data_IF_847987288806
#
_entry.id   IF_847987288806
#
_cell.length_a   1.000
_cell.length_b   1.000
_cell.length_c   1.000
_cell.angle_alpha   90.00
_cell.angle_beta   90.00
_cell.angle_gamma   90.00
#
_symmetry.space_group_name_H-M   'P 1'
#
loop_
_entity.id
_entity.type
_entity.pdbx_description
1 polymer ?
#
# COMPACT_ATOMS: atom_id res chain seq x y z
N UNK A 1 -5.69 18.30 -0.49
CA UNK A 1 -6.50 19.31 0.96
C UNK A 1 -7.15 17.81 1.42
N UNK A 2 -7.13 17.39 3.08
CA UNK A 2 -7.63 16.63 3.56
C UNK A 2 -9.40 16.80 3.52
N UNK A 3 -10.34 16.06 3.63
CA UNK A 3 -11.77 16.43 3.63
C UNK A 3 -12.07 17.19 5.06
N UNK A 4 -13.33 17.83 4.89
CA UNK A 4 -13.33 18.72 5.91
C UNK A 4 -14.05 17.46 7.57
N UNK A 5 -13.11 18.39 8.40
CA UNK A 5 -13.42 16.85 9.58
C UNK A 5 -12.09 16.63 10.08
N UNK A 6 -10.71 16.42 8.86
CA UNK A 6 -9.94 15.82 8.53
C UNK A 6 -8.56 16.37 9.03
N UNK A 7 -7.25 16.13 9.64
CA UNK A 7 -6.36 16.85 10.01
C UNK A 7 -5.16 15.98 8.88
N UNK A 8 -4.63 16.91 8.00
CA UNK A 8 -3.37 16.41 7.87
C UNK A 8 -2.19 16.17 8.17
N UNK A 9 -1.53 15.12 8.56
CA UNK A 9 -0.30 14.75 9.73
C UNK A 9 0.90 15.24 8.35
N UNK A 10 0.74 14.25 7.52
CA UNK A 10 2.13 14.33 6.73
C UNK A 10 1.89 14.18 5.32
N UNK A 11 2.41 14.71 4.31
CA UNK A 11 2.90 14.79 2.67
C UNK A 11 4.13 13.75 2.38
N UNK A 12 3.88 12.83 1.65
CA UNK A 12 5.21 11.90 1.79
C UNK A 12 5.23 11.87 -0.23
N UNK A 13 6.28 12.34 -0.54
CA UNK A 13 6.55 11.97 -1.95
C UNK A 13 7.40 10.31 -1.72
N UNK A 14 6.96 9.78 -2.66
CA UNK A 14 7.53 8.43 -2.80
C UNK A 14 7.99 8.14 -4.67
N UNK A 15 8.58 7.15 -4.59
CA UNK A 15 9.17 6.91 -6.09
C UNK A 15 8.13 6.48 -7.14
N UNK A 16 8.09 6.46 -8.27
CA UNK A 16 7.23 5.97 -8.88
C UNK A 16 5.99 7.35 -9.69
N UNK A 17 6.51 8.10 -9.24
CA UNK A 17 5.70 9.57 -9.57
C UNK A 17 4.22 9.56 -8.92
N UNK A 18 4.38 9.07 -7.77
CA UNK A 18 3.65 9.29 -6.28
C UNK A 18 4.06 9.94 -5.56
N UNK A 19 2.41 10.81 -4.71
CA UNK A 19 2.72 11.72 -4.32
C UNK A 19 1.56 11.43 -3.04
N UNK A 20 1.79 10.81 -1.59
CA UNK A 20 1.37 10.81 -0.67
C UNK A 20 0.31 12.03 0.27
N UNK A 21 -0.48 12.18 1.11
CA UNK A 21 -1.38 12.64 1.67
C UNK A 21 -1.72 11.89 2.66
N UNK A 22 -1.30 11.73 4.30
CA UNK A 22 -1.58 11.05 5.50
C UNK A 22 -2.47 11.93 6.31
N UNK A 23 -3.21 11.77 6.23
CA UNK A 23 -4.39 12.24 7.79
C UNK A 23 -5.32 11.54 8.21
N UNK A 24 -5.59 11.97 9.71
CA UNK A 24 -6.71 11.56 10.49
C UNK A 24 -8.04 12.15 10.53
N UNK A 25 -9.15 11.74 10.92
CA UNK A 25 -10.42 12.03 10.78
C UNK A 25 -10.86 12.25 12.21
N UNK A 26 -11.74 13.29 12.46
CA UNK A 26 -12.18 13.38 14.38
C UNK A 26 -13.65 12.54 14.04
N UNK A 27 -14.13 12.15 13.08
CA UNK A 27 -15.28 11.64 13.22
C UNK A 27 -14.88 9.66 13.21
N UNK A 28 -13.69 9.45 12.99
CA UNK A 28 -13.36 7.79 12.97
C UNK A 28 -12.62 7.10 14.22
N UNK A 29 -12.64 5.99 14.58
CA UNK A 29 -12.39 5.38 15.57
C UNK A 29 -10.89 5.71 15.94
N UNK A 30 -10.43 6.05 17.39
CA UNK A 30 -9.44 5.92 17.55
C UNK A 30 -8.25 5.17 17.20
N UNK A 31 -7.11 5.73 16.73
CA UNK A 31 -6.24 5.10 15.86
C UNK A 31 -6.54 5.00 14.18
N UNK A 32 -7.22 5.03 13.54
CA UNK A 32 -7.72 5.27 12.30
C UNK A 32 -7.04 6.35 11.62
N UNK A 33 -6.44 5.98 10.73
CA UNK A 33 -5.73 6.74 10.02
C UNK A 33 -5.81 7.00 8.49
N UNK A 34 -5.66 7.68 7.52
CA UNK A 34 -6.27 7.68 5.67
C UNK A 34 -4.78 8.08 5.34
N UNK A 35 -4.49 7.45 4.21
CA UNK A 35 -3.60 8.00 3.10
C UNK A 35 -4.82 8.18 1.78
N UNK A 36 -4.34 9.15 1.00
CA UNK A 36 -4.87 9.24 -0.47
C UNK A 36 -3.28 9.59 -1.23
N UNK A 37 -3.28 8.89 -2.47
CA UNK A 37 -2.22 8.74 -3.47
C UNK A 37 -2.70 9.44 -4.69
N UNK A 38 -1.59 10.42 -5.03
CA UNK A 38 -1.61 11.42 -6.13
C UNK A 38 -0.81 10.55 -7.37
N UNK A 39 -1.21 11.00 -8.33
CA UNK A 39 -0.25 11.03 -9.69
C UNK A 39 -0.45 12.57 -10.12
N UNK A 40 0.20 12.28 -11.59
CA UNK A 40 0.21 13.23 -12.43
C UNK A 40 -1.47 13.85 -12.82
N UNK A 41 -2.09 12.76 -12.98
CA UNK A 41 -3.89 13.35 -12.91
C UNK A 41 -4.74 13.54 -12.06
N UNK A 42 -3.70 13.40 -10.64
CA UNK A 42 -4.55 13.88 -9.59
C UNK A 42 -4.57 12.53 -8.64
N UNK A 43 -6.02 12.61 -7.99
CA UNK A 43 -6.48 11.68 -6.92
C UNK A 43 -6.34 10.47 -7.52
N UNK A 44 -5.87 9.25 -7.00
CA UNK A 44 -5.72 7.74 -7.51
C UNK A 44 -6.62 6.78 -6.90
N UNK A 45 -6.03 6.83 -5.08
CA UNK A 45 -6.35 5.57 -4.49
C UNK A 45 -6.63 6.57 -3.06
N UNK A 46 -7.72 6.00 -2.46
CA UNK A 46 -8.02 6.66 -1.08
C UNK A 46 -7.82 4.79 -0.07
N UNK A 47 -7.05 5.21 0.80
CA UNK A 47 -7.11 3.97 1.82
C UNK A 47 -7.26 4.32 3.31
N UNK A 48 -7.92 3.53 4.23
CA UNK A 48 -7.92 4.07 5.77
C UNK A 48 -7.56 3.13 6.51
N UNK A 49 -6.94 2.84 6.99
CA UNK A 49 -6.06 1.71 8.23
C UNK A 49 -6.38 2.14 9.89
N UNK A 50 -6.32 0.88 10.53
CA UNK A 50 -6.91 1.44 11.80
C UNK A 50 -5.73 1.05 12.87
N UNK A 51 -5.92 1.10 13.76
CA UNK A 51 -4.49 1.02 14.69
C UNK A 51 -3.48 -0.11 14.33
N UNK A 52 -4.01 -1.02 13.94
CA UNK A 52 -3.29 -2.52 14.16
C UNK A 52 -2.82 -2.48 12.42
N UNK A 53 -2.72 -1.86 11.44
CA UNK A 53 -2.93 -1.50 10.10
C UNK A 53 -3.50 -2.43 9.18
N UNK A 54 -4.78 -2.61 10.02
CA UNK A 54 -5.35 -4.02 8.68
C UNK A 54 -6.33 -2.27 7.52
N UNK A 55 -6.68 -3.45 6.89
CA UNK A 55 -6.89 -2.18 5.38
C UNK A 55 -8.38 -2.36 5.86
N UNK A 56 -9.31 -1.31 6.37
CA UNK A 56 -10.56 -0.78 6.65
C UNK A 56 -11.66 -0.83 5.78
N UNK A 57 -10.51 0.32 4.87
CA UNK A 57 -11.04 0.93 3.42
C UNK A 57 -10.35 1.27 2.59
N UNK A 58 -10.58 0.51 1.07
CA UNK A 58 -9.73 0.87 0.32
C UNK A 58 -10.15 1.36 -1.02
N UNK A 59 -10.31 2.32 -1.64
CA UNK A 59 -10.95 3.42 -2.47
C UNK A 59 -10.26 3.80 -3.54
N UNK A 60 -10.73 2.90 -4.63
CA UNK A 60 -10.28 3.77 -6.27
C UNK A 60 -11.17 5.00 -6.63
N UNK A 61 -10.67 6.18 -6.25
CA UNK A 61 -10.88 7.19 -6.90
C UNK A 61 -11.33 7.56 -8.35
N UNK A 62 -11.47 6.68 -9.32
CA UNK A 62 -11.10 6.87 -10.48
C UNK A 62 -12.28 6.22 -10.99
N UNK A 63 -12.66 4.77 -10.24
CA UNK A 63 -14.33 4.22 -10.93
C UNK A 63 -14.86 4.21 -9.87
N UNK A 64 -14.51 4.51 -8.75
CA UNK A 64 -15.46 4.49 -7.45
C UNK A 64 -15.82 3.05 -6.59
N UNK A 65 -15.19 2.22 -7.07
CA UNK A 65 -14.78 1.03 -6.18
C UNK A 65 -13.90 1.22 -5.00
N UNK A 66 -15.10 0.38 -4.01
CA UNK A 66 -14.78 0.38 -2.00
C UNK A 66 -14.33 -1.25 -2.19
N UNK A 67 -13.03 -1.47 -1.61
CA UNK A 67 -13.39 -2.59 -0.77
C UNK A 67 -13.25 -2.66 0.59
N UNK A 68 -14.10 -3.12 1.55
CA UNK A 68 -13.99 -2.83 3.29
C UNK A 68 -13.55 -4.14 3.53
N UNK A 69 -12.99 -3.81 4.54
CA UNK A 69 -12.53 -5.27 5.69
C UNK A 69 -13.94 -5.72 6.05
N UNK A 70 -13.99 -7.58 5.42
CA UNK A 70 -15.12 -8.10 6.39
C UNK A 70 -14.83 -8.42 8.07
N UNK A 71 -15.90 -8.09 8.55
CA UNK A 71 -15.54 -8.27 10.29
C UNK A 71 -14.75 -9.55 10.86
N UNK A 72 -15.56 -10.77 10.02
CA UNK A 72 -15.10 -11.90 10.11
C UNK A 72 -13.84 -12.82 8.88
N UNK A 73 -13.12 -12.91 9.96
CA UNK A 73 -11.29 -13.38 9.98
C UNK A 73 -11.05 -14.77 10.07
N UNK A 74 -10.46 -15.55 9.51
CA UNK A 74 -9.95 -16.49 9.82
C UNK A 74 -8.59 -15.92 10.89
N UNK A 75 -7.56 -15.11 10.28
CA UNK A 75 -6.71 -14.11 10.94
C UNK A 75 -6.69 -12.78 10.06
N UNK A 76 -6.63 -11.63 11.19
CA UNK A 76 -6.34 -10.61 10.63
C UNK A 76 -5.11 -9.79 11.04
N UNK A 77 -4.85 -9.21 9.99
CA UNK A 77 -3.20 -8.44 9.76
C UNK A 77 -3.32 -8.02 11.67
N UNK A 78 -1.78 -8.26 12.23
CA UNK A 78 -2.07 -6.99 13.22
C UNK A 78 -0.39 -6.76 13.44
N UNK A 79 -0.37 -5.19 13.16
CA UNK A 79 1.14 -4.66 13.11
C UNK A 79 1.28 -4.87 14.90
N UNK A 80 0.29 -4.64 16.02
CA UNK A 80 0.92 -4.95 17.26
C UNK A 80 1.47 -6.23 17.44
N UNK A 81 1.53 -7.36 16.74
CA UNK A 81 2.40 -8.83 16.63
C UNK A 81 3.35 -8.87 16.04
N UNK A 82 3.31 -8.44 14.66
CA UNK A 82 4.65 -7.54 13.72
C UNK A 82 5.64 -7.37 14.30
N UNK A 83 5.14 -5.88 15.34
CA UNK A 83 6.61 -4.92 16.24
C UNK A 83 6.98 -6.26 17.04
N UNK A 84 6.36 -7.03 17.89
CA UNK A 84 6.66 -7.78 19.02
C UNK A 84 7.32 -8.90 18.32
N UNK A 85 7.03 -9.78 17.43
CA UNK A 85 7.69 -10.86 17.33
C UNK A 85 8.55 -10.80 16.21
N UNK A 86 8.96 -9.95 15.58
CA UNK A 86 8.99 -9.67 13.72
C UNK A 86 8.65 -10.33 12.96
N UNK A 87 7.34 -11.01 12.84
CA UNK A 87 6.15 -11.62 12.05
C UNK A 87 5.12 -11.91 12.32
N UNK A 88 4.36 -11.74 11.24
CA UNK A 88 2.49 -11.75 11.22
C UNK A 88 2.10 -12.15 10.17
N UNK A 89 1.25 -13.20 10.55
CA UNK A 89 0.38 -14.00 8.85
C UNK A 89 -0.89 -13.42 9.33
N UNK A 90 -1.50 -13.41 7.75
CA UNK A 90 -3.10 -12.97 7.94
C UNK A 90 -3.71 -13.89 6.89
N UNK A 91 -4.68 -13.81 7.53
CA UNK A 91 -5.74 -14.53 6.66
C UNK A 91 -7.66 -13.96 6.60
N UNK A 92 -8.09 -12.97 5.51
CA UNK A 92 -8.89 -12.08 6.38
C UNK A 92 -8.99 -11.94 4.44
N UNK A 93 -10.68 -11.16 4.81
CA UNK A 93 -11.56 -11.30 3.68
C UNK A 93 -11.96 -9.45 3.23
N UNK A 94 -12.00 -8.93 1.85
CA UNK A 94 -12.69 -8.18 1.85
C UNK A 94 -13.75 -8.23 0.89
N UNK A 95 -14.65 -7.08 0.66
CA UNK A 95 -15.64 -6.84 0.01
C UNK A 95 -16.00 -5.96 -0.50
N UNK A 96 -16.31 -5.61 -1.98
CA UNK A 96 -16.19 -4.59 -2.64
C UNK A 96 -18.02 -3.93 -2.52
N UNK A 97 -18.14 -2.44 -3.00
CA UNK A 97 -19.28 -2.00 -3.13
C UNK A 97 -20.12 -3.28 -4.10
N UNK A 98 -19.11 -3.56 -5.46
CA UNK A 98 -20.14 -4.42 -6.28
C UNK A 98 -20.21 -6.08 -6.25
N UNK A 99 -20.15 -6.01 -4.45
CA UNK A 99 -20.28 -7.54 -4.17
C UNK A 99 -19.38 -8.64 -4.22
N UNK A 100 -18.14 -8.05 -5.07
CA UNK A 100 -16.85 -9.18 -5.11
C UNK A 100 -16.39 -9.36 -3.68
N UNK A 101 -15.81 -10.25 -3.55
CA UNK A 101 -15.68 -11.12 -1.99
C UNK A 101 -13.84 -11.54 -2.81
N UNK A 102 -12.64 -11.04 -2.12
CA UNK A 102 -11.59 -11.20 -2.02
C UNK A 102 -10.84 -12.08 -0.90
N UNK A 103 -10.15 -12.81 -0.53
CA UNK A 103 -9.46 -13.71 0.02
C UNK A 103 -7.76 -13.13 0.12
N UNK A 104 -7.26 -12.40 1.35
CA UNK A 104 -6.32 -12.29 1.14
C UNK A 104 -5.24 -13.04 2.44
N UNK A 105 -4.17 -13.74 1.92
CA UNK A 105 -3.48 -14.47 2.81
C UNK A 105 -2.05 -14.10 2.33
N UNK A 106 -1.41 -13.86 3.79
CA UNK A 106 -0.14 -13.70 3.57
C UNK A 106 0.59 -13.44 4.65
N UNK A 107 1.63 -13.28 4.79
CA UNK A 107 2.70 -12.61 5.80
C UNK A 107 3.54 -11.36 5.45
N UNK A 108 3.63 -10.67 6.76
CA UNK A 108 5.18 -9.70 6.97
C UNK A 108 5.78 -10.31 7.99
N UNK A 109 7.34 -9.54 7.75
CA UNK A 109 8.46 -10.16 8.56
C UNK A 109 9.50 -9.05 8.45
N UNK A 110 9.82 -8.64 10.08
CA UNK A 110 10.66 -7.41 9.95
C UNK A 110 11.74 -8.24 10.01
N UNK A 111 12.81 -7.67 8.79
CA UNK A 111 14.05 -7.70 8.82
C UNK A 111 15.44 -7.98 9.88
N UNK A 112 14.65 -6.81 10.43
CA UNK A 112 15.50 -5.90 11.73
C UNK A 112 16.94 -5.45 11.54
N UNK A 113 16.64 -4.83 9.70
CA UNK A 113 17.48 -3.81 9.36
C UNK A 113 16.94 -2.63 9.48
N UNK A 114 17.51 -1.68 9.40
CA UNK A 114 16.89 -0.15 9.64
C UNK A 114 17.49 0.42 8.57
N UNK A 115 16.72 1.71 8.30
CA UNK A 115 17.25 2.94 7.93
C UNK A 115 16.80 4.40 8.07
N UNK A 116 17.27 5.51 7.62
CA UNK A 116 16.87 6.88 7.75
C UNK A 116 16.63 7.37 5.98
N UNK A 117 15.19 7.99 6.11
CA UNK A 117 15.00 8.23 4.86
C UNK A 117 14.30 10.07 5.40
N UNK A 118 15.15 10.55 4.43
CA UNK A 118 14.75 12.49 5.30
C UNK A 118 14.59 12.35 6.80
N UNK A 119 15.33 11.55 7.44
CA UNK A 119 15.18 12.26 8.64
C UNK A 119 14.42 11.41 9.36
N UNK A 120 13.39 10.42 8.72
CA UNK A 120 12.50 9.64 9.63
C UNK A 120 13.16 8.26 9.64
N UNK A 121 13.62 7.90 11.06
CA UNK A 121 13.38 6.27 11.08
C UNK A 121 12.54 5.06 10.37
N UNK A 122 12.79 4.18 9.36
CA UNK A 122 12.18 3.35 9.19
C UNK A 122 13.07 2.04 9.44
N UNK A 123 12.57 1.04 9.77
CA UNK A 123 12.41 -0.76 9.63
C UNK A 123 12.17 -1.74 8.54
N UNK A 124 12.75 -2.34 8.05
CA UNK A 124 12.64 -2.68 6.58
C UNK A 124 11.83 -4.29 6.78
N UNK A 125 10.94 -4.89 5.87
CA UNK A 125 10.12 -5.88 6.04
C UNK A 125 10.23 -6.05 4.78
N UNK A 126 10.07 -7.12 4.96
CA UNK A 126 9.29 -8.59 3.85
C UNK A 126 8.07 -9.02 3.65
N UNK A 127 7.66 -8.98 2.75
CA UNK A 127 6.09 -9.44 2.86
C UNK A 127 5.71 -10.66 1.83
N UNK A 128 5.08 -11.39 1.62
CA UNK A 128 4.50 -12.02 0.76
C UNK A 128 2.76 -11.96 1.01
N UNK A 129 1.74 -11.55 -0.49
CA UNK A 129 0.54 -11.97 0.01
C UNK A 129 -0.35 -12.47 -1.20
N UNK A 130 -1.05 -13.23 -1.02
CA UNK A 130 -1.95 -14.20 -2.14
C UNK A 130 -3.12 -13.61 -1.96
N UNK A 131 -4.02 -12.93 -3.25
CA UNK A 131 -5.25 -12.85 -3.22
C UNK A 131 -5.75 -13.58 -4.39
N UNK A 132 -7.18 -14.39 -3.40
CA UNK A 132 -8.32 -15.60 -3.85
C UNK A 132 -9.26 -14.69 -4.41
N UNK A 133 -10.16 -15.25 -4.97
CA UNK A 133 -11.44 -15.17 -5.53
C UNK A 133 -12.28 -15.73 -4.77
N UNK A 134 -13.28 -15.61 -4.32
CA UNK A 134 -14.42 -16.44 -3.60
C UNK A 134 -14.22 -17.97 -3.75
N UNK A 135 -14.43 -18.71 -5.21
CA UNK A 135 -14.16 -19.81 -5.41
C UNK A 135 -12.88 -20.36 -5.38
N UNK A 136 -11.98 -19.68 -4.46
CA UNK A 136 -10.59 -20.34 -4.35
C UNK A 136 -9.23 -20.07 -5.15
N UNK A 137 -9.76 -19.15 -6.55
CA UNK A 137 -8.68 -19.07 -7.61
C UNK A 137 -7.90 -17.88 -7.49
N UNK A 138 -6.74 -18.21 -7.20
CA UNK A 138 -5.80 -17.09 -7.62
C UNK A 138 -5.70 -16.65 -8.19
N UNK A 139 -5.77 -14.78 -7.78
CA UNK A 139 -6.04 -14.03 -8.74
C UNK A 139 -4.50 -12.61 -8.92
N UNK A 140 -3.80 -12.58 -7.72
CA UNK A 140 -2.91 -12.47 -7.41
C UNK A 140 -1.64 -13.05 -6.98
N UNK A 141 -0.25 -13.15 -6.87
CA UNK A 141 0.23 -13.32 -6.01
C UNK A 141 1.96 -12.43 -6.08
N UNK A 142 1.48 -11.54 -5.02
CA UNK A 142 2.81 -10.53 -4.54
C UNK A 142 3.77 -10.80 -3.66
N UNK A 143 5.01 -10.50 -3.41
CA UNK A 143 6.26 -10.52 -2.55
C UNK A 143 6.73 -9.13 -2.51
N UNK A 144 7.75 -8.82 -1.99
CA UNK A 144 8.60 -7.52 -1.58
C UNK A 144 8.77 -7.13 -0.56
N UNK A 145 9.52 -5.90 -0.34
CA UNK A 145 10.06 -4.87 0.83
C UNK A 145 8.74 -4.11 1.04
N UNK A 146 8.96 -3.78 2.41
CA UNK A 146 8.11 -2.73 2.42
C UNK A 146 8.62 -1.85 4.03
N UNK A 147 8.40 -0.80 4.10
CA UNK A 147 9.44 -0.30 5.53
C UNK A 147 8.46 0.53 6.33
N UNK A 148 8.62 0.31 7.61
CA UNK A 148 7.84 0.36 9.15
C UNK A 148 7.88 1.46 9.83
N UNK A 149 7.02 2.10 10.48
CA UNK A 149 7.55 3.36 11.08
C UNK A 149 6.58 3.16 12.53
N UNK A 150 7.14 2.74 13.45
CA UNK A 150 6.49 2.07 14.52
C UNK A 150 5.61 3.90 15.09
N UNK A 151 6.27 4.72 15.49
CA UNK A 151 6.06 5.80 15.68
C UNK A 151 4.72 6.48 14.83
N UNK A 152 4.47 6.33 13.52
CA UNK A 152 3.68 6.84 12.77
C UNK A 152 2.48 5.87 12.90
N UNK A 153 2.73 4.65 13.26
CA UNK A 153 1.76 3.45 13.21
C UNK A 153 1.60 2.89 12.19
N UNK A 154 2.25 3.01 10.88
CA UNK A 154 2.30 2.59 9.84
C UNK A 154 3.52 1.94 9.06
N UNK A 155 2.95 1.50 7.67
CA UNK A 155 3.67 0.60 6.66
C UNK A 155 3.99 1.78 5.60
N UNK A 156 4.84 1.98 4.62
CA UNK A 156 5.40 2.56 3.88
C UNK A 156 5.59 1.84 2.63
N UNK A 157 5.07 1.94 1.51
CA UNK A 157 5.63 1.07 0.10
C UNK A 157 7.08 0.80 0.04
N UNK A 158 7.70 -0.32 -0.90
CA UNK A 158 9.04 -0.11 -1.61
C UNK A 158 8.79 -0.94 -2.73
N UNK A 159 10.15 -1.87 -2.81
CA UNK A 159 9.95 -2.68 -4.15
C UNK A 159 9.09 -3.41 -4.02
N UNK A 160 8.13 -3.87 -5.13
CA UNK A 160 7.47 -5.14 -4.80
C UNK A 160 7.45 -5.89 -6.29
N UNK A 161 7.17 -7.21 -6.42
CA UNK A 161 7.13 -7.57 -7.31
C UNK A 161 5.69 -8.46 -7.42
N UNK A 162 5.02 -8.31 -8.57
CA UNK A 162 3.10 -8.97 -8.57
C UNK A 162 3.24 -9.63 -9.95
N UNK A 163 2.50 -10.80 -9.83
CA UNK A 163 1.81 -11.64 -10.50
C UNK A 163 -0.12 -11.38 -10.56
N UNK A 164 -0.49 -11.31 -11.73
CA UNK A 164 -1.55 -11.85 -11.90
C UNK A 164 -2.16 -13.08 -12.71
N UNK A 165 -3.42 -13.14 -12.70
CA UNK A 165 -4.28 -14.47 -13.37
C UNK A 165 -3.83 -14.68 -14.67
N UNK A 166 -3.70 -13.42 -15.32
CA UNK A 166 -3.03 -13.17 -17.20
C UNK A 166 -1.89 -13.76 -17.04
N UNK A 167 -1.15 -13.80 -15.85
CA UNK A 167 0.15 -14.18 -15.92
C UNK A 167 0.83 -12.39 -16.27
N UNK A 168 0.52 -11.37 -16.43
CA UNK A 168 1.05 -10.19 -16.42
C UNK A 168 2.05 -10.52 -15.40
N UNK A 169 3.44 -9.79 -15.55
CA UNK A 169 4.30 -9.45 -14.41
C UNK A 169 5.00 -8.44 -13.93
N UNK A 170 4.76 -7.26 -13.19
CA UNK A 170 4.76 -6.22 -12.80
C UNK A 170 6.01 -6.02 -11.87
N UNK A 171 6.53 -4.99 -11.95
CA UNK A 171 8.20 -4.51 -10.55
C UNK A 171 7.44 -3.19 -10.41
N UNK A 172 7.30 -2.68 -9.26
CA UNK A 172 7.37 -1.03 -8.98
C UNK A 172 8.22 -1.16 -7.65
N UNK A 173 8.54 0.64 -7.48
CA UNK A 173 8.86 1.20 -6.36
C UNK A 173 8.09 2.00 -5.66
N UNK A 174 7.88 1.74 -4.73
CA UNK A 174 7.06 2.92 -4.06
C UNK A 174 7.81 3.36 -2.73
N UNK A 175 8.98 3.18 -2.84
CA UNK A 175 10.17 3.72 -1.28
C UNK A 175 9.68 5.33 -1.09
N UNK A 176 9.31 5.76 -0.29
CA UNK A 176 9.39 6.97 0.22
C UNK A 176 11.00 7.42 -0.07
N UNK A 177 10.84 8.97 -0.58
CA UNK A 177 12.01 9.71 -0.65
C UNK A 177 11.74 11.08 0.28
N UNK A 178 10.82 11.93 0.45
CA UNK A 178 11.07 12.79 1.41
C UNK A 178 9.43 12.58 2.19
N UNK A 179 9.99 13.80 3.25
CA UNK A 179 8.46 12.92 4.62
C UNK A 179 8.78 14.52 4.73
N UNK A 180 6.96 15.47 4.54
CA UNK A 180 7.01 17.17 4.79
C UNK A 180 6.13 16.96 6.07
N UNK A 181 6.22 17.14 6.96
CA UNK A 181 4.89 17.69 8.29
C UNK A 181 4.74 19.04 8.44
N UNK A 182 3.64 19.23 9.48
CA UNK A 182 3.19 20.81 9.43
C UNK A 182 4.64 21.77 9.49
N UNK A 183 4.39 22.99 8.18
CA UNK A 183 5.32 23.81 8.60
C UNK A 183 6.39 23.46 8.03
N UNK A 184 6.24 22.91 7.21
CA UNK A 184 7.59 22.32 5.98
C UNK A 184 7.63 22.54 4.77
N UNK A 185 8.40 23.10 4.16
CA UNK A 185 8.24 22.85 2.30
C UNK A 185 7.66 21.75 2.06
N UNK A 186 6.49 21.44 1.13
CA UNK A 186 6.27 20.39 0.24
C UNK A 186 4.80 19.64 1.34
N UNK A 187 4.76 20.36 2.40
CA UNK A 187 3.60 19.97 3.58
C UNK A 187 1.84 20.15 2.36
N UNK A 188 1.33 19.23 2.13
CA UNK A 188 0.19 19.47 1.52
C UNK A 188 -0.01 19.60 -0.41
N UNK A 189 1.49 19.24 -0.49
CA UNK A 189 1.63 19.01 -1.91
C UNK A 189 1.17 17.69 -2.47
N UNK A 190 0.55 17.66 -3.62
CA UNK A 190 -0.12 16.79 -4.61
C UNK A 190 0.18 16.48 -5.43
N UNK A 191 1.15 17.23 -5.62
CA UNK A 191 1.55 17.23 -7.21
C UNK A 191 3.31 15.76 -6.74
N UNK A 192 3.28 14.88 -7.54
CA UNK A 192 4.39 14.04 -7.60
C UNK A 192 5.63 14.97 -8.36
N UNK A 193 6.90 14.97 -7.73
CA UNK A 193 8.14 15.03 -8.17
C UNK A 193 8.83 14.39 -8.49
N UNK A 194 9.09 12.55 -8.07
CA UNK A 194 10.10 12.44 -8.35
C UNK A 194 9.65 11.08 -9.48
N UNK A 195 10.42 10.44 -10.35
CA UNK A 195 10.50 9.53 -11.22
C UNK A 195 9.42 9.80 -12.62
N UNK A 196 8.92 10.94 -12.21
CA UNK A 196 7.23 11.45 -13.17
C UNK A 196 8.08 11.68 -14.73
N UNK A 197 9.20 11.69 -14.88
CA UNK A 197 9.47 12.03 -16.45
C UNK A 197 10.42 10.44 -16.62
N UNK A 198 10.40 9.44 -16.22
CA UNK A 198 10.55 7.90 -16.42
C UNK A 198 9.84 7.33 -17.47
N UNK A 199 10.03 7.62 -18.81
CA UNK A 199 9.40 6.58 -19.76
C UNK A 199 10.03 5.43 -19.26
N UNK A 200 8.68 4.73 -18.56
CA UNK A 200 8.91 2.91 -18.03
C UNK A 200 9.70 2.16 -19.05
N UNK A 201 10.50 1.37 -18.59
CA UNK A 201 11.06 0.35 -19.21
C UNK A 201 10.25 -0.77 -19.12
N UNK A 202 9.38 -0.72 -19.84
CA UNK A 202 8.31 -1.79 -20.32
C UNK A 202 9.36 -2.91 -20.97
N UNK A 203 10.70 -3.61 -20.30
CA UNK A 203 10.85 -4.90 -20.78
C UNK A 203 10.13 -5.68 -21.21
N UNK A 204 9.50 -5.41 -22.54
CA UNK A 204 8.53 -6.87 -23.06
C UNK A 204 9.44 -7.84 -23.74
N UNK A 205 9.81 -8.85 -22.76
CA UNK A 205 10.80 -9.87 -23.28
C UNK A 205 9.44 -10.85 -23.79
N UNK A 206 9.06 -10.99 -25.13
CA UNK A 206 8.49 -11.52 -26.27
C UNK A 206 9.42 -12.65 -26.53
N UNK A 207 9.53 -13.52 -25.62
CA UNK A 207 9.94 -14.90 -26.61
C UNK A 207 8.95 -15.66 -26.69
N UNK A 208 8.54 -15.59 -27.95
CA UNK A 208 7.95 -16.37 -29.25
C UNK A 208 8.83 -17.97 -29.61
N UNK A 209 8.27 -19.07 -28.89
CA UNK A 209 8.98 -20.28 -28.98
C UNK A 209 8.56 -20.20 -30.85
N UNK A 210 9.61 -20.83 -31.31
CA UNK A 210 9.41 -20.72 -32.88
C UNK A 210 9.45 -22.69 -33.17
N UNK A 211 8.19 -23.00 -33.20
CA UNK A 211 7.92 -24.18 -33.72
C UNK A 211 8.57 -25.13 -34.99
N UNK A 212 9.39 -25.71 -35.35
CA UNK A 212 9.34 -26.43 -36.38
C UNK A 212 8.12 -27.19 -36.79
N UNK A 213 7.91 -27.43 -37.83
CA UNK A 213 7.47 -28.80 -39.04
C UNK A 213 7.51 -29.97 -38.98
#
# INVERSE_FOLDING_TARGET
>A
MPPQGCELKMTVQLRGCVAAQEFVCSGDAPGDQWVTYFDQEGPRHSSRIDAETRWMESINLRDGIVDMLEPEAKDHASFSTLLRTGHDDFDFWTRSNTGERLRNVGEDRLTGETTVIDGVPLQLTEFQLKVFSESGELLIDSKGQQFVNADHGRFYGGVEERSDWTGEHQKTDDSPVTFAMPGEAGFGSTDPVFDCDMQMVMEFTHSVPDLPL
#
